data_IF_424410175358
#
_entry.id   IF_424410175358
#
_cell.length_a   1.000
_cell.length_b   1.000
_cell.length_c   1.000
_cell.angle_alpha   90.00
_cell.angle_beta   90.00
_cell.angle_gamma   90.00
#
_symmetry.space_group_name_H-M   'P 1'
#
loop_
_entity.id
_entity.type
_entity.pdbx_description
1 polymer ?
#
# COMPACT_ATOMS: atom_id res chain seq x y z
N UNK A 1 21.36 -46.78 -44.84
CA UNK A 1 20.64 -46.09 -45.05
C UNK A 1 19.38 -46.83 -43.84
N UNK A 2 19.40 -47.13 -42.52
CA UNK A 2 18.74 -45.43 -42.13
C UNK A 2 19.57 -45.49 -40.56
N UNK A 3 20.08 -44.16 -40.11
CA UNK A 3 20.31 -43.23 -38.91
C UNK A 3 19.48 -43.12 -38.29
N UNK A 4 19.37 -43.93 -36.94
CA UNK A 4 18.42 -42.97 -35.94
C UNK A 4 18.94 -42.15 -35.22
N UNK A 5 19.12 -40.95 -35.40
CA UNK A 5 19.46 -39.75 -34.36
C UNK A 5 18.47 -39.31 -33.62
N UNK A 6 18.61 -40.50 -32.02
CA UNK A 6 17.71 -39.76 -30.72
C UNK A 6 17.98 -38.35 -30.63
N UNK A 7 17.51 -37.43 -30.86
CA UNK A 7 17.16 -36.18 -30.49
C UNK A 7 16.80 -36.07 -29.27
N UNK A 8 17.42 -36.08 -28.03
CA UNK A 8 17.31 -35.38 -26.74
C UNK A 8 16.78 -33.97 -27.25
N UNK A 9 15.78 -34.21 -26.43
CA UNK A 9 14.91 -32.74 -26.24
C UNK A 9 15.00 -32.58 -24.69
N UNK A 10 15.98 -31.20 -24.66
CA UNK A 10 16.50 -30.39 -23.56
C UNK A 10 15.57 -29.88 -23.02
N UNK A 11 14.85 -30.77 -21.67
CA UNK A 11 13.56 -29.71 -20.93
C UNK A 11 14.42 -28.48 -20.12
N UNK A 12 13.76 -27.77 -20.57
CA UNK A 12 13.79 -25.91 -20.30
C UNK A 12 12.85 -26.23 -18.87
N UNK A 13 13.95 -26.79 -18.03
CA UNK A 13 13.81 -26.67 -16.34
C UNK A 13 13.21 -25.04 -16.47
N UNK A 14 12.13 -25.03 -15.67
CA UNK A 14 11.23 -23.64 -15.60
C UNK A 14 11.97 -23.28 -13.92
N UNK A 15 12.74 -23.14 -13.50
CA UNK A 15 13.31 -23.06 -12.17
C UNK A 15 12.08 -21.77 -11.12
N UNK A 16 10.63 -22.60 -10.72
CA UNK A 16 10.34 -21.88 -10.17
C UNK A 16 11.38 -21.25 -8.69
N UNK A 17 10.89 -19.58 -8.91
CA UNK A 17 11.24 -18.89 -8.40
C UNK A 17 10.47 -17.61 -7.57
N UNK A 18 9.64 -18.01 -7.39
CA UNK A 18 8.84 -16.51 -6.91
C UNK A 18 8.07 -16.93 -5.20
N UNK A 19 8.47 -18.03 -5.01
CA UNK A 19 7.70 -18.46 -3.32
C UNK A 19 8.30 -18.38 -1.60
N UNK A 20 9.74 -18.31 -1.93
CA UNK A 20 10.45 -17.91 -0.97
C UNK A 20 10.91 -16.43 -0.82
N UNK A 21 11.05 -15.56 -1.43
CA UNK A 21 10.95 -14.06 -1.24
C UNK A 21 9.64 -13.37 -0.97
N UNK A 22 8.66 -14.00 -1.13
CA UNK A 22 7.02 -13.23 -0.73
C UNK A 22 7.10 -13.90 1.38
N UNK A 23 7.68 -14.71 1.64
CA UNK A 23 7.71 -15.87 2.64
C UNK A 23 8.72 -15.36 3.70
N UNK A 24 9.88 -14.39 3.38
CA UNK A 24 10.99 -14.34 4.10
C UNK A 24 10.25 -12.49 3.73
N UNK A 25 9.54 -12.02 3.25
CA UNK A 25 9.15 -10.35 3.05
C UNK A 25 8.07 -9.99 4.18
N UNK A 26 7.55 -11.17 4.31
CA UNK A 26 6.32 -11.13 5.19
C UNK A 26 6.51 -11.69 6.57
N UNK A 27 7.73 -12.19 7.04
CA UNK A 27 8.48 -12.44 8.40
C UNK A 27 9.23 -10.98 8.91
N UNK A 28 9.60 -9.81 7.68
CA UNK A 28 10.57 -8.91 8.08
C UNK A 28 9.50 -8.17 8.55
N UNK A 29 8.63 -7.89 7.48
CA UNK A 29 7.54 -6.95 7.69
C UNK A 29 6.42 -7.42 9.37
N UNK A 30 6.60 -8.64 9.71
CA UNK A 30 5.58 -8.77 10.85
C UNK A 30 6.54 -8.34 12.06
N UNK A 31 7.91 -8.67 12.01
CA UNK A 31 9.15 -7.99 13.05
C UNK A 31 9.40 -6.42 13.03
N UNK A 32 9.17 -6.03 11.90
CA UNK A 32 9.23 -4.32 12.13
C UNK A 32 7.64 -4.01 12.09
N UNK A 33 6.93 -4.56 11.88
CA UNK A 33 5.47 -4.12 12.71
C UNK A 33 5.51 -3.63 14.34
N UNK A 34 5.75 -4.93 14.62
CA UNK A 34 6.25 -5.35 16.48
C UNK A 34 6.82 -4.78 16.86
N UNK A 35 8.13 -4.32 16.02
CA UNK A 35 9.35 -3.38 16.58
C UNK A 35 9.66 -2.65 16.67
N UNK A 36 8.59 -1.78 15.58
CA UNK A 36 8.59 -0.04 15.28
C UNK A 36 7.42 1.09 15.15
N UNK A 37 6.33 0.18 16.33
CA UNK A 37 5.03 0.97 16.78
C UNK A 37 5.76 2.16 18.03
N UNK A 38 6.34 2.76 16.99
CA UNK A 38 6.30 4.47 17.82
C UNK A 38 5.08 4.76 17.87
N UNK A 39 4.59 5.23 19.27
CA UNK A 39 3.72 5.71 20.03
C UNK A 39 3.85 6.69 18.64
N UNK A 40 2.06 6.53 18.41
CA UNK A 40 1.76 7.58 17.45
C UNK A 40 1.49 9.21 18.09
N UNK A 41 2.47 10.06 17.35
CA UNK A 41 2.20 11.82 17.49
C UNK A 41 1.10 11.94 16.35
N UNK A 42 0.19 11.47 17.33
CA UNK A 42 -1.32 12.40 16.75
C UNK A 42 -1.33 13.34 16.77
N UNK A 43 -0.76 14.07 15.95
CA UNK A 43 -0.52 15.57 15.70
C UNK A 43 -1.84 16.10 14.66
N UNK A 44 -2.85 16.98 15.01
CA UNK A 44 -3.54 17.54 13.72
C UNK A 44 -2.59 17.81 12.52
N UNK A 45 -2.76 17.67 11.69
CA UNK A 45 -2.00 18.01 10.30
C UNK A 45 -3.32 18.63 9.08
N UNK A 46 -2.72 20.17 9.28
CA UNK A 46 -3.58 20.89 8.57
C UNK A 46 -3.23 20.49 6.71
N UNK A 47 -3.50 19.98 5.92
CA UNK A 47 -3.74 19.84 4.95
C UNK A 47 -4.15 21.31 3.56
N UNK A 48 -3.51 21.91 3.42
CA UNK A 48 -3.29 22.80 2.17
C UNK A 48 -4.90 22.85 1.81
N UNK A 49 -6.01 23.28 1.69
CA UNK A 49 -7.07 23.37 1.08
C UNK A 49 -8.42 22.24 1.79
N UNK A 50 -7.84 21.77 3.00
CA UNK A 50 -8.58 21.01 3.48
C UNK A 50 -8.95 22.10 4.87
N UNK A 51 -10.69 22.20 5.91
CA UNK A 51 -10.89 22.57 6.65
C UNK A 51 -10.66 21.58 7.69
N UNK A 52 -10.07 20.57 7.75
CA UNK A 52 -10.47 19.62 8.64
C UNK A 52 -8.69 19.30 9.43
N UNK A 53 -9.03 19.06 10.29
CA UNK A 53 -7.99 18.88 11.45
C UNK A 53 -7.73 16.92 11.46
N UNK A 54 -7.08 16.66 10.88
CA UNK A 54 -6.93 15.26 10.05
C UNK A 54 -5.99 14.80 11.20
N UNK A 55 -6.08 13.74 11.98
CA UNK A 55 -5.27 12.68 12.40
C UNK A 55 -4.53 11.90 11.77
N UNK A 56 -3.26 11.92 11.94
CA UNK A 56 -2.34 11.41 10.66
C UNK A 56 -1.13 11.37 11.75
N UNK A 57 -0.28 10.72 10.79
CA UNK A 57 1.42 11.14 10.47
C UNK A 57 1.99 11.47 9.63
N UNK A 58 3.23 11.84 9.64
CA UNK A 58 3.79 12.70 8.33
C UNK A 58 5.42 12.25 8.83
N UNK A 59 6.08 11.90 7.71
CA UNK A 59 7.21 11.43 7.32
C UNK A 59 8.09 12.46 6.10
N UNK A 60 9.38 12.64 5.88
CA UNK A 60 9.41 13.03 4.97
C UNK A 60 10.99 11.90 3.99
N UNK A 61 10.48 11.30 3.25
CA UNK A 61 11.16 10.60 2.09
C UNK A 61 12.13 10.56 1.44
N UNK A 62 12.77 9.81 1.30
CA UNK A 62 13.74 9.83 -0.39
C UNK A 62 13.05 9.03 -1.05
N UNK A 63 12.05 9.02 -2.21
CA UNK A 63 12.15 7.94 -3.31
C UNK A 63 13.19 6.86 -3.76
N UNK A 64 13.09 5.65 -3.56
CA UNK A 64 14.20 4.45 -3.96
C UNK A 64 15.16 4.56 -2.95
N UNK A 65 14.21 4.36 -1.45
CA UNK A 65 15.09 4.32 -0.10
C UNK A 65 14.33 3.46 0.80
N UNK A 66 14.61 2.32 0.98
CA UNK A 66 14.11 1.33 1.84
C UNK A 66 13.11 2.01 2.85
N UNK A 67 12.27 1.73 2.95
CA UNK A 67 11.61 3.14 3.61
C UNK A 67 10.20 2.51 3.85
N UNK A 68 9.41 1.95 4.92
CA UNK A 68 8.32 1.71 5.50
C UNK A 68 7.71 2.61 6.84
N UNK A 69 6.45 2.39 6.16
CA UNK A 69 5.83 3.54 7.48
C UNK A 69 4.23 3.10 7.73
N UNK A 70 4.02 2.76 9.06
CA UNK A 70 2.60 2.21 9.30
C UNK A 70 1.78 2.96 10.27
N UNK A 71 0.81 3.07 9.84
CA UNK A 71 0.01 4.17 10.82
C UNK A 71 -1.77 3.15 11.01
N UNK A 72 -1.92 3.01 12.44
CA UNK A 72 -2.99 2.29 13.46
C UNK A 72 -4.31 3.73 13.21
N UNK A 73 -5.21 2.85 12.85
CA UNK A 73 -6.48 3.79 13.25
C UNK A 73 -6.59 4.30 14.62
N UNK A 74 -7.74 5.23 14.34
CA UNK A 74 -7.77 5.87 15.45
C UNK A 74 -8.84 5.54 17.02
N UNK A 75 -9.79 4.41 15.88
CA UNK A 75 -10.62 3.68 16.33
C UNK A 75 -10.77 2.39 16.59
N UNK A 76 -10.19 1.64 15.64
CA UNK A 76 -9.99 -0.15 15.76
C UNK A 76 -8.44 -0.06 16.22
N UNK A 77 -8.51 -1.11 16.46
CA UNK A 77 -6.84 -1.26 17.06
C UNK A 77 -6.19 -2.91 16.22
N UNK A 78 -7.02 -3.47 15.53
CA UNK A 78 -7.04 -4.64 14.58
C UNK A 78 -6.53 -3.04 12.91
N UNK A 79 -7.43 -3.08 12.85
CA UNK A 79 -7.15 -1.90 11.32
C UNK A 79 -5.97 -0.97 11.47
N UNK A 80 -4.81 -1.24 10.70
CA UNK A 80 -3.49 -0.25 10.30
C UNK A 80 -3.59 -0.08 8.07
N UNK A 81 -2.73 1.01 8.50
CA UNK A 81 -2.39 1.03 6.85
C UNK A 81 -0.46 1.03 6.87
N UNK A 82 -0.08 0.87 5.61
CA UNK A 82 1.10 0.76 5.40
C UNK A 82 2.05 1.32 4.18
N UNK A 83 2.55 2.17 4.39
CA UNK A 83 3.30 2.45 3.24
C UNK A 83 4.64 1.87 3.10
N UNK A 84 4.84 1.74 2.31
CA UNK A 84 6.60 0.87 1.74
C UNK A 84 6.73 1.62 0.34
N UNK A 85 7.72 1.93 0.08
CA UNK A 85 9.25 1.91 -0.99
C UNK A 85 10.68 1.02 -0.94
N UNK A 86 9.97 0.23 -1.65
CA UNK A 86 11.18 -1.40 -1.41
C UNK A 86 12.27 -0.65 -2.30
N UNK A 87 12.44 0.41 -2.72
CA UNK A 87 13.87 0.56 -3.95
C UNK A 87 13.23 0.68 -5.53
N UNK A 88 12.55 -0.05 -5.44
CA UNK A 88 12.04 -0.28 -6.90
C UNK A 88 10.80 0.54 -6.94
N UNK A 89 9.48 -0.03 -6.48
CA UNK A 89 8.12 0.25 -6.19
C UNK A 89 7.36 0.58 -4.80
N UNK A 90 6.54 1.97 -4.48
CA UNK A 90 5.70 2.29 -4.30
C UNK A 90 4.49 1.71 -3.82
N UNK A 91 4.60 1.23 -2.34
CA UNK A 91 3.17 0.17 -2.11
C UNK A 91 2.06 1.07 -0.89
N UNK A 92 0.63 0.79 -0.69
CA UNK A 92 -0.10 0.77 0.23
C UNK A 92 -0.52 -0.16 0.50
N UNK A 93 -0.89 -0.49 1.91
CA UNK A 93 -1.65 -1.61 2.26
C UNK A 93 -2.61 -1.41 3.13
N UNK A 94 -3.81 -2.37 3.07
CA UNK A 94 -4.54 -2.63 3.91
C UNK A 94 -4.22 -3.39 4.85
N UNK A 95 -4.25 -3.37 6.15
CA UNK A 95 -3.92 -4.15 6.87
C UNK A 95 -5.08 -4.31 7.78
N UNK A 96 -5.37 -5.87 8.03
CA UNK A 96 -6.39 -6.23 9.43
C UNK A 96 -5.44 -7.39 9.98
N UNK A 97 -5.51 -6.93 11.35
CA UNK A 97 -4.67 -7.93 12.17
C UNK A 97 -5.58 -9.15 13.17
N UNK A 98 -6.94 -8.91 12.86
CA UNK A 98 -7.55 -10.61 13.00
C UNK A 98 -7.51 -11.45 11.85
N UNK A 99 -6.66 -11.20 10.80
CA UNK A 99 -6.69 -12.29 9.82
C UNK A 99 -5.76 -12.77 10.17
N UNK A 100 -5.52 -13.95 9.78
CA UNK A 100 -3.82 -14.80 9.62
C UNK A 100 -3.38 -14.36 8.47
N UNK A 101 -3.40 -14.12 7.56
CA UNK A 101 -2.75 -13.03 6.55
C UNK A 101 -3.46 -11.63 6.44
N UNK A 102 -2.89 -10.84 7.36
CA UNK A 102 -3.12 -9.51 7.66
C UNK A 102 -3.18 -8.72 6.47
N UNK A 103 -2.57 -8.58 5.35
CA UNK A 103 -2.51 -7.96 3.79
C UNK A 103 -3.80 -7.95 3.62
N UNK A 104 -4.78 -7.48 3.37
CA UNK A 104 -6.43 -7.90 3.08
C UNK A 104 -6.07 -6.89 1.38
N UNK A 105 -5.60 -5.71 1.03
CA UNK A 105 -5.45 -5.67 -0.21
C UNK A 105 -3.84 -4.51 0.00
N UNK A 106 -3.50 -4.43 -1.30
CA UNK A 106 -2.31 -3.66 -1.95
C UNK A 106 -2.40 -2.77 -3.29
N UNK A 107 -2.12 -1.52 -2.69
CA UNK A 107 -1.89 -0.36 -3.98
C UNK A 107 -0.67 -0.30 -4.49
N UNK A 108 -0.83 -0.18 -5.28
CA UNK A 108 0.31 0.36 -6.26
C UNK A 108 0.01 1.59 -6.66
N UNK A 109 1.38 2.76 -5.86
CA UNK A 109 1.61 3.97 -5.93
C UNK A 109 2.46 4.45 -6.79
N UNK A 110 3.74 4.50 -7.39
CA UNK A 110 4.20 4.48 -8.34
C UNK A 110 5.55 3.57 -8.85
N UNK A 111 6.20 3.51 -9.54
CA UNK A 111 7.36 2.80 -9.94
C UNK A 111 8.48 3.72 -9.48
N UNK A 112 9.47 3.45 -8.59
CA UNK A 112 10.84 4.48 -8.86
C UNK A 112 11.47 4.78 -10.03
N UNK A 113 11.61 4.05 -11.24
CA UNK A 113 11.95 4.46 -12.09
C UNK A 113 11.05 5.55 -13.01
N UNK A 114 9.90 5.47 -12.59
CA UNK A 114 8.74 6.34 -13.43
C UNK A 114 8.86 7.75 -12.66
N UNK A 115 8.99 8.00 -10.93
CA UNK A 115 8.93 9.53 -10.35
C UNK A 115 10.23 10.45 -11.04
N UNK A 116 9.98 11.91 -11.79
CA UNK A 116 11.13 12.27 -12.24
C UNK A 116 12.21 12.87 -11.61
N UNK A 117 11.62 13.18 -10.29
CA UNK A 117 12.11 13.96 -9.21
C UNK A 117 12.53 13.44 -8.23
N UNK A 118 12.50 12.06 -8.08
CA UNK A 118 13.05 10.97 -7.00
C UNK A 118 13.82 11.55 -6.30
N UNK A 119 14.96 12.54 -6.65
CA UNK A 119 15.91 12.99 -5.93
C UNK A 119 15.26 13.80 -5.07
N UNK A 120 14.67 14.99 -4.65
CA UNK A 120 13.82 15.68 -4.22
C UNK A 120 13.27 14.69 -3.36
N UNK A 121 13.49 15.08 -1.56
CA UNK A 121 12.81 14.45 -0.74
C UNK A 121 11.29 14.59 -0.62
N UNK A 122 10.35 14.15 -0.55
CA UNK A 122 8.91 13.86 -0.73
C UNK A 122 8.12 13.84 1.07
N UNK A 123 7.14 14.80 0.83
CA UNK A 123 6.68 14.09 1.97
C UNK A 123 5.29 13.19 2.14
N UNK A 124 4.97 12.30 3.25
CA UNK A 124 4.27 11.50 3.11
C UNK A 124 3.65 11.93 4.15
N UNK A 125 2.22 11.46 4.14
CA UNK A 125 1.16 11.81 4.84
C UNK A 125 0.09 10.91 5.07
N UNK A 126 0.08 9.78 5.81
CA UNK A 126 -1.13 8.87 6.18
C UNK A 126 -1.99 9.68 6.97
N UNK A 127 -3.37 10.12 6.88
CA UNK A 127 -4.21 10.21 7.59
C UNK A 127 -5.60 8.88 7.92
N UNK A 128 -6.54 9.40 8.75
CA UNK A 128 -7.69 8.60 9.00
C UNK A 128 -8.64 9.27 9.16
N UNK A 129 -10.08 8.98 8.64
CA UNK A 129 -11.27 9.58 9.08
C UNK A 129 -11.35 9.87 10.79
N UNK A 130 -12.53 10.43 11.12
CA UNK A 130 -13.29 10.52 12.72
C UNK A 130 -13.55 9.33 12.82
N UNK A 131 -14.25 8.63 12.64
CA UNK A 131 -14.86 7.13 12.44
C UNK A 131 -13.35 5.86 12.88
N UNK A 132 -12.63 6.39 12.45
CA UNK A 132 -11.15 5.05 12.13
C UNK A 132 -11.53 4.41 11.11
N UNK A 133 -12.14 4.34 10.34
CA UNK A 133 -12.70 3.01 8.90
C UNK A 133 -12.11 3.44 7.56
N UNK A 134 -11.48 4.30 7.54
CA UNK A 134 -10.88 5.29 6.13
C UNK A 134 -9.20 5.99 6.53
N UNK A 135 -8.69 5.53 5.36
CA UNK A 135 -7.43 6.11 5.31
C UNK A 135 -7.24 6.44 4.01
N UNK A 136 -6.11 7.48 4.08
CA UNK A 136 -5.55 8.54 2.98
C UNK A 136 -4.37 8.96 2.92
N UNK A 137 -3.45 8.35 1.87
CA UNK A 137 -2.33 8.45 1.16
C UNK A 137 -1.93 10.04 0.76
N UNK A 138 -1.61 10.60 1.47
CA UNK A 138 -1.06 11.74 0.60
C UNK A 138 0.36 11.84 0.58
N UNK A 139 1.10 12.23 -1.02
CA UNK A 139 2.68 12.64 -1.11
C UNK A 139 2.51 13.54 -1.93
N UNK A 140 3.26 14.78 -1.20
CA UNK A 140 3.41 16.21 -1.41
C UNK A 140 2.25 16.80 -1.42
N UNK A 141 0.94 16.67 -0.61
CA UNK A 141 -0.19 17.48 -0.52
C UNK A 141 -0.92 16.39 -1.57
N UNK A 142 -0.48 15.56 -2.37
CA UNK A 142 -1.19 14.91 -3.60
C UNK A 142 -2.42 13.86 -3.21
N UNK A 143 -3.35 13.31 -2.88
CA UNK A 143 -3.31 12.25 -2.63
C UNK A 143 -3.56 11.06 -3.92
N UNK A 144 -2.90 10.08 -3.16
CA UNK A 144 -2.64 8.85 -4.17
C UNK A 144 -3.23 8.02 -3.81
N UNK A 145 -3.71 7.51 -2.73
CA UNK A 145 -4.85 6.66 -2.50
C UNK A 145 -5.50 6.44 -1.30
N UNK A 146 -6.24 5.44 -1.25
CA UNK A 146 -7.47 5.64 -0.45
C UNK A 146 -7.76 4.00 0.20
N UNK A 147 -7.94 4.14 1.06
CA UNK A 147 -8.68 2.14 1.70
C UNK A 147 -9.68 2.87 2.83
N UNK A 148 -10.75 1.77 2.32
CA UNK A 148 -12.04 2.04 2.80
C UNK A 148 -12.43 0.71 3.68
N UNK A 149 -12.26 0.02 4.96
CA UNK A 149 -12.66 -0.73 5.80
C UNK A 149 -13.99 -1.26 6.01
N UNK A 150 -14.68 -0.35 6.06
CA UNK A 150 -16.03 -0.33 6.03
C UNK A 150 -16.62 -1.18 5.06
N UNK A 151 -16.25 -0.94 3.68
CA UNK A 151 -16.55 -0.91 2.55
C UNK A 151 -15.35 -1.98 1.53
N UNK A 152 -15.02 -2.23 2.73
CA UNK A 152 -13.56 -3.58 1.67
C UNK A 152 -13.30 -2.66 0.21
N UNK A 153 -12.78 -1.68 0.75
CA UNK A 153 -12.40 -0.95 -0.92
C UNK A 153 -11.06 -0.20 -0.62
N UNK A 154 -10.30 -0.37 -1.94
CA UNK A 154 -8.79 0.47 -1.80
C UNK A 154 -9.21 0.80 -3.31
N UNK A 155 -8.62 1.81 -3.37
CA UNK A 155 -8.07 2.83 -4.72
C UNK A 155 -7.08 3.26 -4.73
N UNK A 156 -6.48 3.63 -6.25
CA UNK A 156 -5.30 4.79 -6.63
C UNK A 156 -4.92 5.21 -7.92
N UNK A 157 -4.22 5.71 -7.87
CA UNK A 157 -4.43 6.59 -9.01
C UNK A 157 -3.85 6.28 -10.15
N UNK A 158 -3.28 4.78 -9.96
CA UNK A 158 -2.76 3.76 -10.96
C UNK A 158 -3.95 2.78 -11.54
N UNK A 159 -4.77 2.82 -10.65
CA UNK A 159 -5.47 1.81 -11.00
C UNK A 159 -5.23 0.09 -10.68
N UNK A 160 -3.89 -0.04 -10.11
CA UNK A 160 -3.70 -0.81 -9.62
C UNK A 160 -3.05 -1.35 -8.19
N UNK A 161 -3.20 -2.43 -8.20
CA UNK A 161 -3.72 -4.07 -9.23
C UNK A 161 -5.18 -3.85 -9.76
N UNK A 162 -4.92 -4.56 -11.26
CA UNK A 162 -6.04 -5.25 -11.46
C UNK A 162 -7.14 -5.81 -10.72
N UNK A 163 -8.49 -5.74 -10.96
CA UNK A 163 -9.57 -6.47 -10.14
C UNK A 163 -9.58 -7.78 -9.70
N UNK A 164 -9.16 -8.91 -9.02
CA UNK A 164 -9.28 -10.02 -8.71
C UNK A 164 -10.18 -10.26 -8.27
N UNK A 165 -10.83 -11.67 -8.88
CA UNK A 165 -12.52 -12.15 -9.03
C UNK A 165 -12.40 -13.22 -7.59
N UNK A 166 -10.91 -13.46 -7.06
CA UNK A 166 -11.21 -14.20 -5.86
C UNK A 166 -11.08 -13.24 -4.63
N UNK A 167 -10.92 -12.26 -4.55
CA UNK A 167 -10.81 -10.80 -3.35
C UNK A 167 -12.11 -10.99 -3.30
N UNK A 168 -12.32 -10.25 -1.71
CA UNK A 168 -13.31 -9.81 -1.07
C UNK A 168 -13.29 -8.10 -1.14
N UNK A 169 -12.00 -7.85 -1.80
CA UNK A 169 -12.14 -6.43 -1.29
C UNK A 169 -11.88 -5.63 -2.98
N UNK A 170 -12.26 -4.43 -3.06
CA UNK A 170 -12.01 -3.94 -4.69
C UNK A 170 -12.80 -4.67 -5.47
N UNK A 171 -13.97 -4.83 -4.86
CA UNK A 171 -14.51 -6.02 -6.18
C UNK A 171 -14.70 -5.24 -7.73
N UNK A 172 -14.85 -4.21 -7.92
CA UNK A 172 -15.18 -3.24 -8.90
C UNK A 172 -13.28 -2.40 -9.21
N UNK A 173 -12.34 -2.96 -8.81
CA UNK A 173 -11.01 -2.58 -8.98
C UNK A 173 -10.35 -1.47 -8.45
N UNK A 174 -8.95 -1.48 -8.56
CA UNK A 174 -8.85 -0.10 -7.72
C UNK A 174 -8.86 1.16 -8.36
N UNK A 175 -9.27 1.66 -9.17
CA UNK A 175 -9.27 2.68 -10.30
C UNK A 175 -9.65 3.61 -9.23
N UNK A 176 -8.95 5.34 -9.65
CA UNK A 176 -9.55 6.18 -8.43
C UNK A 176 -10.81 6.19 -8.69
N UNK A 177 -11.63 6.83 -7.61
CA UNK A 177 -12.79 7.39 -7.32
C UNK A 177 -12.86 8.35 -6.49
N UNK A 178 -13.29 9.81 -7.64
CA UNK A 178 -13.34 11.16 -7.44
C UNK A 178 -14.33 11.01 -6.01
N UNK A 179 -15.65 10.74 -6.30
CA UNK A 179 -16.52 10.67 -5.72
C UNK A 179 -16.93 10.26 -4.26
N UNK A 180 -16.31 9.12 -4.16
CA UNK A 180 -15.55 8.83 -2.71
C UNK A 180 -14.61 9.39 -1.91
N UNK A 181 -13.55 9.89 -2.94
CA UNK A 181 -12.75 10.73 -2.20
C UNK A 181 -13.00 11.84 -1.43
N UNK A 182 -14.20 12.54 -2.47
CA UNK A 182 -14.88 13.92 -1.98
C UNK A 182 -15.77 13.65 -0.88
N UNK A 183 -16.78 12.46 -0.72
CA UNK A 183 -16.83 12.62 0.09
C UNK A 183 -16.69 12.20 1.55
N UNK A 184 -14.81 11.41 1.51
CA UNK A 184 -14.52 11.49 2.64
C UNK A 184 -13.74 12.55 3.51
N UNK A 185 -13.39 13.42 2.23
CA UNK A 185 -12.76 15.03 3.15
C UNK A 185 -13.43 15.97 3.29
N UNK A 186 -15.29 15.76 2.70
CA UNK A 186 -16.01 16.93 3.23
C UNK A 186 -16.94 16.12 4.62
N UNK A 187 -16.70 15.08 5.15
CA UNK A 187 -17.61 14.64 6.30
C UNK A 187 -16.86 15.00 7.24
N UNK A 188 -18.34 16.07 7.89
CA UNK A 188 -17.86 16.79 9.22
C UNK A 188 -17.91 15.90 10.40
#
# INVERSE_FOLDING_TARGET
MRIKTTLRVRDKETEKKPFIYLTLFIIIIFSFIACRAKELNNSPINIEGTETNIIGMKEIIKIGHDTFITSNSTKFNNYNVAFEDDTETGYFYAIDTNYEMPIQDALHIYNVKDVLDRNIPSEVIITWSKDGLKSILFINNYPHAVIDFENKKAYCRTGFPPHDIDSIWSSNGHSWDEENYESIINME
#
